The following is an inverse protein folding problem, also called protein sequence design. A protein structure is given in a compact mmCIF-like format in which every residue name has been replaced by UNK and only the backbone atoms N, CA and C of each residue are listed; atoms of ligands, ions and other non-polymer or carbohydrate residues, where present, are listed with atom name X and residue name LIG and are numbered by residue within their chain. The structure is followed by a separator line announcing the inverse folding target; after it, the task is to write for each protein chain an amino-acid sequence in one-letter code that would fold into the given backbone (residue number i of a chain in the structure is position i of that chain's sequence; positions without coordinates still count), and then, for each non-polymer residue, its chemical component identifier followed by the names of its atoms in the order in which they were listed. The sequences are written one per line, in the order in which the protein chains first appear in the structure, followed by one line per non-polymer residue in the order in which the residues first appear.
data_IF_876608040326
#
_entry.id   IF_876608040326
#
_cell.length_a   1.000
_cell.length_b   1.000
_cell.length_c   1.000
_cell.angle_alpha   90.00
_cell.angle_beta   90.00
_cell.angle_gamma   90.00
#
_symmetry.space_group_name_H-M   'P 1'
#
loop_
_entity.id
_entity.type
_entity.pdbx_description
1 polymer ?
#
# COMPACT_ATOMS: atom_id res chain seq x y z
N UNK A 1 4.51 0.15 8.10
CA UNK A 1 5.71 1.31 8.09
C UNK A 1 4.54 2.54 8.70
N UNK A 2 4.23 3.44 8.80
CA UNK A 2 4.18 4.71 9.54
C UNK A 2 4.21 5.41 8.05
N UNK A 3 3.81 6.26 7.15
CA UNK A 3 4.27 7.31 6.20
C UNK A 3 4.71 8.36 7.21
N UNK A 4 5.83 9.30 6.62
CA UNK A 4 6.15 10.05 7.40
C UNK A 4 5.18 11.22 6.28
N UNK A 5 5.30 12.37 7.31
CA UNK A 5 5.02 13.83 6.54
C UNK A 5 6.05 14.62 6.19
N UNK A 6 5.53 15.41 5.07
CA UNK A 6 6.33 16.04 4.10
C UNK A 6 7.31 16.73 4.97
N UNK A 7 7.14 17.32 5.92
CA UNK A 7 8.22 17.91 6.75
C UNK A 7 9.14 17.14 7.52
N UNK A 8 8.67 15.59 7.86
CA UNK A 8 9.49 15.12 8.26
C UNK A 8 10.49 14.29 6.84
N UNK A 9 10.16 14.06 5.92
CA UNK A 9 10.50 13.57 4.72
C UNK A 9 11.57 14.51 4.61
N UNK A 10 11.45 15.50 4.28
CA UNK A 10 12.01 16.58 3.96
C UNK A 10 13.17 17.48 5.07
N UNK A 11 13.16 16.71 6.38
CA UNK A 11 14.31 17.13 7.26
C UNK A 11 14.96 16.02 7.19
N UNK A 12 14.77 14.69 6.04
CA UNK A 12 16.05 13.82 6.04
C UNK A 12 16.97 13.98 4.74
N UNK A 13 17.87 13.73 5.38
CA UNK A 13 18.80 14.14 3.87
C UNK A 13 18.75 13.07 2.94
N UNK A 14 19.17 13.65 1.01
CA UNK A 14 18.85 12.77 0.32
C UNK A 14 18.89 11.44 0.04
N UNK A 15 20.34 10.93 0.81
CA UNK A 15 19.87 9.62 0.74
C UNK A 15 19.06 8.38 1.87
N UNK A 16 18.81 8.73 2.55
CA UNK A 16 17.32 8.79 3.29
C UNK A 16 16.11 8.77 2.65
N UNK A 17 15.99 9.78 1.94
CA UNK A 17 14.99 10.48 1.43
C UNK A 17 14.57 8.88 0.15
N UNK A 18 15.63 8.52 -0.56
CA UNK A 18 15.93 7.52 -1.81
C UNK A 18 15.09 6.46 -0.88
N UNK A 19 16.38 5.86 -0.16
CA UNK A 19 15.78 4.34 0.85
C UNK A 19 14.07 4.32 0.98
N UNK A 20 13.41 5.58 1.35
CA UNK A 20 12.17 5.40 1.55
C UNK A 20 11.00 5.52 0.48
N UNK A 21 11.75 6.30 -0.51
CA UNK A 21 11.28 6.20 -1.82
C UNK A 21 11.30 4.72 -2.42
N UNK A 22 12.40 3.87 -2.03
CA UNK A 22 12.31 2.62 -2.72
C UNK A 22 11.89 2.02 -2.03
N UNK A 23 11.68 1.97 -0.50
CA UNK A 23 10.76 1.13 0.47
C UNK A 23 9.36 1.57 0.05
N UNK A 24 8.67 2.79 -0.39
CA UNK A 24 7.09 3.05 -0.78
C UNK A 24 7.22 2.42 -2.13
N UNK A 25 8.38 2.32 -3.55
CA UNK A 25 7.98 1.57 -3.96
C UNK A 25 7.57 -0.01 -3.97
N UNK A 26 8.38 -0.64 -3.22
CA UNK A 26 8.27 -2.12 -2.93
C UNK A 26 6.89 -2.23 -2.25
N UNK A 27 6.47 -1.36 -1.65
CA UNK A 27 5.28 -1.46 -0.39
C UNK A 27 3.62 -0.98 -1.32
N UNK A 28 4.15 -0.51 -2.53
CA UNK A 28 3.22 -0.16 -3.12
C UNK A 28 2.66 -0.29 -4.95
N UNK A 29 4.37 -0.72 -4.74
CA UNK A 29 4.57 -1.60 -6.42
C UNK A 29 4.49 -0.44 -7.37
N UNK A 30 4.46 0.63 -6.73
CA UNK A 30 4.44 1.79 -8.02
C UNK A 30 5.55 2.35 -8.49
N UNK A 31 5.79 2.14 -9.84
CA UNK A 31 6.96 2.66 -10.67
C UNK A 31 6.94 4.01 -10.80
N UNK A 32 8.28 4.57 -9.69
CA UNK A 32 8.66 5.79 -9.46
C UNK A 32 9.71 6.17 -10.49
N UNK A 33 8.90 7.21 -11.40
CA UNK A 33 10.35 8.13 -12.20
C UNK A 33 10.69 8.67 -11.59
N UNK A 34 12.09 8.63 -10.93
CA UNK A 34 12.91 10.31 -10.50
C UNK A 34 13.28 10.68 -11.65
N UNK A 35 13.29 10.73 -12.82
CA UNK A 35 13.47 11.11 -14.09
C UNK A 35 12.85 12.92 -14.33
N UNK A 36 13.67 13.91 -13.71
CA UNK A 36 13.30 15.23 -14.24
C UNK A 36 12.86 15.64 -13.33
N UNK A 37 13.45 17.08 -13.09
CA UNK A 37 13.09 18.61 -12.81
C UNK A 37 11.78 18.17 -11.28
N UNK A 38 11.15 17.26 -10.65
CA UNK A 38 10.66 16.85 -9.87
C UNK A 38 11.13 16.21 -8.48
N UNK A 39 10.96 17.49 -7.43
CA UNK A 39 11.65 17.51 -5.52
C UNK A 39 11.21 15.52 -5.54
N UNK A 40 12.07 15.21 -5.18
CA UNK A 40 12.17 14.04 -4.42
C UNK A 40 10.78 13.89 -3.32
N UNK A 41 10.46 15.09 -2.78
CA UNK A 41 9.37 15.09 -1.85
C UNK A 41 8.35 15.08 -2.71
N UNK A 42 8.14 15.74 -3.58
CA UNK A 42 6.31 15.71 -4.59
C UNK A 42 6.36 14.58 -5.13
N UNK A 43 7.34 13.75 -5.19
CA UNK A 43 7.38 12.17 -5.68
C UNK A 43 6.64 11.19 -4.43
N UNK A 44 7.34 11.65 -3.39
CA UNK A 44 7.34 10.96 -2.07
C UNK A 44 5.51 10.99 -2.05
N UNK A 45 5.30 12.46 -1.40
CA UNK A 45 3.94 12.80 -1.48
C UNK A 45 2.78 12.25 -2.47
N UNK A 46 3.19 12.24 -4.00
CA UNK A 46 2.64 11.69 -4.69
C UNK A 46 2.00 10.04 -4.89
N UNK A 47 2.71 9.47 -4.14
CA UNK A 47 3.20 7.71 -4.30
C UNK A 47 2.86 7.39 -2.54
N UNK A 48 3.12 8.71 -1.79
CA UNK A 48 2.18 7.89 -0.22
C UNK A 48 0.80 7.51 -0.64
N UNK A 49 0.43 6.48 0.51
CA UNK A 49 -0.29 5.69 0.03
C UNK A 49 -1.61 6.41 1.34
N UNK A 50 -2.06 6.95 0.08
CA UNK A 50 -3.47 8.64 1.19
C UNK A 50 -3.96 7.84 2.61
N UNK A 51 -3.35 8.66 3.69
CA UNK A 51 -3.93 7.90 4.71
C UNK A 51 -5.66 8.69 4.58
N UNK A 52 -5.64 9.00 3.50
CA UNK A 52 -7.26 9.39 3.72
C UNK A 52 -7.63 8.42 2.11
N UNK A 53 -6.80 7.45 1.86
CA UNK A 53 -7.13 6.23 1.15
C UNK A 53 -7.30 5.20 2.30
N UNK A 54 -8.35 5.28 3.14
CA UNK A 54 -9.06 4.16 3.83
C UNK A 54 -10.06 3.23 3.26
N UNK A 55 -9.54 3.07 2.07
CA UNK A 55 -10.16 2.24 0.78
C UNK A 55 -9.45 0.95 0.63
N UNK A 56 -7.99 0.63 1.04
CA UNK A 56 -7.37 -0.26 1.39
C UNK A 56 -6.53 -1.02 2.37
N UNK A 57 -6.81 -2.24 3.33
CA UNK A 57 -6.73 -2.90 4.12
C UNK A 57 -5.95 -3.74 4.11
N UNK A 58 -4.60 -4.30 4.64
CA UNK A 58 -3.92 -5.33 4.57
C UNK A 58 -4.35 -6.60 5.22
N UNK A 59 -5.09 -7.91 4.49
CA UNK A 59 -5.19 -9.11 5.14
C UNK A 59 -4.72 -10.25 4.87
N UNK A 60 -4.69 -11.04 5.31
CA UNK A 60 -3.75 -12.48 5.23
C UNK A 60 -5.10 -13.08 4.95
N UNK A 61 -4.82 -14.27 3.53
CA UNK A 61 -5.94 -14.98 3.27
C UNK A 61 -5.83 -16.64 4.02
N UNK A 62 -7.02 -16.51 4.75
CA UNK A 62 -6.94 -18.14 5.17
C UNK A 62 -7.34 -19.28 4.66
N UNK A 63 -7.65 -18.53 3.04
CA UNK A 63 -7.82 -19.91 1.99
C UNK A 63 -7.38 -19.24 0.71
N UNK A 64 -7.63 -20.01 -0.56
CA UNK A 64 -7.02 -19.16 -1.78
C UNK A 64 -8.51 -18.93 -1.94
N UNK A 65 -8.77 -17.64 -2.46
CA UNK A 65 -10.12 -16.84 -2.80
C UNK A 65 -9.61 -15.84 -3.92
N UNK A 66 -10.50 -16.40 -4.70
CA UNK A 66 -10.67 -15.17 -5.65
C UNK A 66 -11.67 -14.09 -5.60
N UNK A 67 -11.24 -12.99 -5.76
CA UNK A 67 -12.65 -11.97 -4.87
C UNK A 67 -12.29 -10.36 -5.97
N UNK A 68 -13.73 -9.35 -5.96
CA UNK A 68 -13.58 -8.45 -7.10
C UNK A 68 -12.93 -7.32 -6.15
N UNK A 69 -12.00 -6.56 -6.04
CA UNK A 69 -11.14 -5.68 -5.67
C UNK A 69 -12.66 -4.52 -5.93
N UNK A 70 -11.83 -3.16 -4.95
CA UNK A 70 -12.74 -1.99 -4.92
C UNK A 70 -12.51 -1.27 -6.58
N UNK A 71 -11.24 -1.46 -7.11
CA UNK A 71 -10.83 -1.25 -8.50
C UNK A 71 -11.74 -2.03 -9.39
N UNK A 72 -12.60 -2.67 -9.16
CA UNK A 72 -13.02 -3.71 -10.06
C UNK A 72 -12.37 -4.50 -11.09
N UNK A 73 -11.48 -4.85 -10.41
CA UNK A 73 -10.29 -6.02 -10.90
C UNK A 73 -10.40 -7.13 -10.31
N UNK A 74 -10.30 -8.51 -10.93
CA UNK A 74 -10.57 -9.77 -10.54
C UNK A 74 -8.84 -10.22 -9.86
N UNK A 75 -9.32 -9.70 -8.25
CA UNK A 75 -7.57 -10.38 -7.49
C UNK A 75 -7.85 -11.95 -7.52
N UNK A 76 -6.73 -12.86 -7.20
CA UNK A 76 -6.20 -14.11 -6.25
C UNK A 76 -5.97 -13.84 -5.50
N UNK A 77 -6.05 -14.05 -4.34
CA UNK A 77 -5.46 -14.00 -2.53
C UNK A 77 -5.24 -15.76 -2.32
N UNK A 78 -4.01 -16.06 -2.59
CA UNK A 78 -3.41 -17.47 -2.47
C UNK A 78 -3.62 -17.57 -0.54
N UNK A 79 -3.88 -19.00 -0.23
CA UNK A 79 -3.77 -19.43 1.24
C UNK A 79 -2.46 -18.77 1.55
N UNK A 80 -2.87 -18.34 3.04
CA UNK A 80 -1.45 -17.77 3.89
C UNK A 80 -1.08 -16.27 3.34
N UNK A 81 -1.34 -16.08 2.34
CA UNK A 81 -0.29 -14.74 1.41
C UNK A 81 -0.97 -13.31 2.23
N UNK A 82 -0.50 -12.15 2.39
CA UNK A 82 -1.06 -10.88 2.70
C UNK A 82 -1.00 -10.00 1.17
N UNK A 83 -1.95 -9.54 1.20
CA UNK A 83 -2.27 -8.52 0.46
C UNK A 83 -3.15 -7.09 0.73
N UNK A 84 -2.70 -5.93 -0.07
CA UNK A 84 -3.48 -4.92 -0.04
C UNK A 84 -5.09 -5.00 -0.63
N UNK A 85 -6.19 -5.21 0.07
CA UNK A 85 -7.51 -4.77 -0.81
C UNK A 85 -8.10 -4.02 -0.29
N UNK A 86 -8.97 -3.47 -0.82
CA UNK A 86 -10.60 -2.77 -0.54
C UNK A 86 -11.05 -2.62 1.02
N UNK A 87 -11.02 -1.61 1.58
CA UNK A 87 -11.88 -1.94 3.04
C UNK A 87 -12.90 -2.59 3.11
N UNK A 88 -13.59 -2.17 1.92
CA UNK A 88 -15.29 -2.87 1.58
C UNK A 88 -15.12 -3.96 1.62
N UNK A 89 -14.34 -5.10 0.85
CA UNK A 89 -13.56 -6.25 0.10
C UNK A 89 -12.90 -7.21 1.05
N UNK A 90 -12.16 -5.89 2.07
CA UNK A 90 -11.74 -6.87 3.28
C UNK A 90 -12.40 -6.92 4.58
N UNK A 91 -13.31 -6.22 4.67
CA UNK A 91 -14.29 -6.56 5.74
C UNK A 91 -15.65 -7.74 5.32
N UNK A 92 -15.85 -7.44 3.76
CA UNK A 92 -16.35 -8.62 3.29
C UNK A 92 -16.12 -10.12 3.34
N UNK A 93 -14.93 -10.22 2.87
CA UNK A 93 -13.97 -11.10 2.99
C UNK A 93 -13.63 -11.69 4.33
N UNK A 94 -13.29 -10.88 5.41
CA UNK A 94 -13.25 -11.18 7.10
C UNK A 94 -14.92 -11.56 7.27
N UNK A 95 -15.79 -11.00 6.96
CA UNK A 95 -17.39 -11.65 7.50
C UNK A 95 -17.61 -12.99 7.05
N UNK A 96 -16.90 -13.59 5.67
CA UNK A 96 -17.36 -14.68 5.19
C UNK A 96 -15.78 -15.45 5.64
N UNK A 97 -15.51 -14.90 6.65
CA UNK A 97 -14.02 -16.09 7.12
C UNK A 97 -12.54 -16.53 6.11
N UNK A 98 -13.01 -15.50 4.51
CA UNK A 98 -11.92 -16.21 4.35
C UNK A 98 -10.02 -15.39 3.94
N UNK A 99 -10.31 -14.09 5.17
CA UNK A 99 -9.25 -13.36 5.67
C UNK A 99 -9.24 -12.99 6.57
N UNK A 100 -8.23 -12.77 7.41
CA UNK A 100 -7.68 -12.35 8.67
C UNK A 100 -7.23 -10.72 8.65
N UNK A 101 -7.48 -10.15 9.78
CA UNK A 101 -6.60 -8.73 9.73
C UNK A 101 -5.11 -8.96 9.89
N UNK A 102 -4.54 -8.64 8.59
CA UNK A 102 -2.91 -8.62 8.89
C UNK A 102 -2.34 -7.45 9.71
N UNK A 103 -2.11 -7.74 10.81
CA UNK A 103 -1.17 -6.60 11.83
C UNK A 103 0.21 -6.43 10.81
N UNK A 104 -0.03 -5.24 10.43
CA UNK A 104 1.23 -4.64 9.00
C UNK A 104 2.15 -4.31 10.33
#
# INVERSE_FOLDING_TARGET
MEPLTKAEFEALPEDKQLEKLQELVDLTGAEIDTGGDKSLVDIYLAHLPDPKDKKRMAVRALQSVRFLDDDKKRRTLLKDSVALVGVNVAEQLKAEGLVTGAKV
#
